data_IF_911276224969
#
_entry.id   IF_911276224969
#
_cell.length_a   1.000
_cell.length_b   1.000
_cell.length_c   1.000
_cell.angle_alpha   90.00
_cell.angle_beta   90.00
_cell.angle_gamma   90.00
#
_symmetry.space_group_name_H-M   'P 1'
#
loop_
_entity.id
_entity.type
_entity.pdbx_description
1 polymer ?
#
# COMPACT_ATOMS: atom_id res chain seq x y z
N UNK A 1 -9.97 -43.67 -2.64
CA UNK A 1 -10.62 -42.84 -2.16
C UNK A 1 -10.39 -41.76 -1.14
N UNK A 2 -10.02 -40.46 -1.61
CA UNK A 2 -10.09 -39.10 -1.05
C UNK A 2 -10.92 -38.74 -0.21
N UNK A 3 -11.04 -38.89 1.52
CA UNK A 3 -12.12 -38.23 2.12
C UNK A 3 -11.72 -36.58 2.00
N UNK A 4 -12.83 -36.43 1.48
CA UNK A 4 -13.17 -34.68 1.37
C UNK A 4 -13.40 -34.08 2.85
N UNK A 5 -12.63 -33.15 3.42
CA UNK A 5 -13.31 -32.51 4.81
C UNK A 5 -14.86 -32.06 4.45
N UNK A 6 -15.31 -32.41 6.01
CA UNK A 6 -16.73 -32.14 6.45
C UNK A 6 -16.72 -30.84 6.27
N UNK A 7 -18.04 -29.94 6.07
CA UNK A 7 -18.11 -28.56 6.17
C UNK A 7 -18.49 -27.98 7.47
N UNK A 8 -18.28 -28.72 8.50
CA UNK A 8 -17.67 -28.46 9.58
C UNK A 8 -16.54 -28.31 10.06
N UNK A 9 -15.54 -29.05 9.80
CA UNK A 9 -14.52 -28.33 9.11
C UNK A 9 -13.91 -27.79 8.26
N UNK A 10 -14.24 -27.50 7.41
CA UNK A 10 -14.18 -25.89 7.08
C UNK A 10 -14.84 -24.60 7.47
N UNK A 11 -15.69 -24.84 7.94
CA UNK A 11 -15.99 -23.69 9.18
C UNK A 11 -14.72 -23.54 10.18
N UNK A 12 -14.57 -25.06 11.07
CA UNK A 12 -13.44 -24.50 11.89
C UNK A 12 -12.66 -24.04 11.38
N UNK A 13 -11.99 -24.14 10.23
CA UNK A 13 -10.70 -24.38 9.50
C UNK A 13 -10.62 -22.76 9.35
N UNK A 14 -12.23 -21.96 8.77
CA UNK A 14 -12.32 -20.86 8.56
C UNK A 14 -12.43 -19.59 9.57
N UNK A 15 -12.72 -20.03 10.82
CA UNK A 15 -12.19 -19.45 12.05
C UNK A 15 -10.80 -19.83 12.92
N UNK A 16 -10.05 -20.72 12.34
CA UNK A 16 -8.84 -20.48 12.93
C UNK A 16 -8.98 -21.47 14.20
N UNK A 17 -9.71 -22.65 14.21
CA UNK A 17 -10.40 -23.32 15.36
C UNK A 17 -9.80 -24.60 15.66
N UNK A 18 -9.22 -25.26 14.22
CA UNK A 18 -9.22 -26.77 14.15
C UNK A 18 -7.80 -27.08 15.51
N UNK A 19 -7.17 -28.08 15.55
CA UNK A 19 -6.32 -28.39 16.05
C UNK A 19 -4.85 -28.59 15.14
N UNK A 20 -4.12 -28.34 15.67
CA UNK A 20 -2.63 -28.07 15.05
C UNK A 20 -2.89 -29.46 13.35
N UNK A 21 -3.29 -30.43 13.91
CA UNK A 21 -3.00 -31.91 13.08
C UNK A 21 -4.57 -32.09 12.18
N UNK A 22 -5.12 -31.06 12.44
CA UNK A 22 -6.29 -31.37 11.31
C UNK A 22 -6.04 -30.03 10.61
N UNK A 23 -5.69 -29.06 11.19
CA UNK A 23 -5.67 -27.59 9.93
C UNK A 23 -4.56 -28.03 8.78
N UNK A 24 -3.49 -28.39 9.23
CA UNK A 24 -2.30 -29.29 8.35
C UNK A 24 -3.10 -30.32 7.07
N UNK A 25 -3.82 -31.27 7.99
CA UNK A 25 -4.55 -32.04 7.12
C UNK A 25 -5.78 -31.40 6.23
N UNK A 26 -6.26 -30.32 6.32
CA UNK A 26 -7.19 -29.66 5.82
C UNK A 26 -6.65 -29.05 4.91
N UNK A 27 -5.67 -27.94 5.06
CA UNK A 27 -4.79 -27.40 4.22
C UNK A 27 -4.53 -28.25 3.05
N UNK A 28 -3.76 -29.44 3.10
CA UNK A 28 -2.55 -29.93 1.99
C UNK A 28 -3.92 -30.43 0.99
N UNK A 29 -5.21 -30.96 1.67
CA UNK A 29 -6.58 -30.77 0.67
C UNK A 29 -6.71 -30.05 -0.01
N UNK A 30 -7.11 -28.92 0.65
CA UNK A 30 -7.34 -27.66 0.05
C UNK A 30 -6.34 -27.29 -1.27
N UNK A 31 -5.11 -27.57 -0.97
CA UNK A 31 -3.93 -27.29 -1.91
C UNK A 31 -4.58 -28.21 -3.05
N UNK A 32 -4.96 -28.92 -3.49
CA UNK A 32 -5.09 -30.25 -4.40
C UNK A 32 -6.51 -30.64 -4.62
N UNK A 33 -7.52 -29.87 -3.81
CA UNK A 33 -8.80 -29.66 -3.97
C UNK A 33 -9.82 -28.72 -4.42
N UNK A 34 -9.36 -28.17 -5.65
CA UNK A 34 -10.27 -26.87 -6.16
C UNK A 34 -11.86 -27.02 -5.52
N UNK A 35 -12.44 -28.21 -5.86
CA UNK A 35 -14.00 -27.95 -4.74
C UNK A 35 -13.71 -27.72 -3.64
N UNK A 36 -13.35 -28.48 -2.43
CA UNK A 36 -13.16 -28.01 -1.40
C UNK A 36 -12.36 -26.58 -1.36
N UNK A 37 -11.32 -26.18 -1.94
CA UNK A 37 -11.16 -24.44 -1.56
C UNK A 37 -12.53 -23.67 -2.10
N UNK A 38 -12.89 -23.36 -3.53
CA UNK A 38 -14.07 -22.75 -2.93
C UNK A 38 -15.24 -23.09 -2.04
N UNK A 39 -15.54 -23.94 -1.73
CA UNK A 39 -16.38 -24.20 -0.80
C UNK A 39 -16.04 -23.70 0.92
N UNK A 40 -14.46 -23.56 1.13
CA UNK A 40 -13.93 -22.91 2.17
C UNK A 40 -14.13 -21.47 2.07
N UNK A 41 -13.63 -20.92 0.90
CA UNK A 41 -13.68 -19.43 0.47
C UNK A 41 -15.22 -18.86 0.81
N UNK A 42 -16.79 -19.44 0.51
CA UNK A 42 -17.67 -19.23 0.48
C UNK A 42 -18.19 -19.32 2.31
N UNK A 43 -17.62 -20.35 3.08
CA UNK A 43 -17.76 -20.30 4.32
C UNK A 43 -16.68 -19.30 5.17
N UNK A 44 -15.67 -19.03 4.48
CA UNK A 44 -14.96 -17.78 5.12
C UNK A 44 -15.76 -16.44 4.82
N UNK A 45 -16.33 -15.90 3.89
CA UNK A 45 -16.94 -15.01 3.32
C UNK A 45 -18.26 -15.12 4.08
N UNK A 46 -19.00 -15.65 4.50
CA UNK A 46 -20.11 -15.83 4.91
C UNK A 46 -20.04 -15.28 6.52
N UNK A 47 -19.15 -16.08 7.23
CA UNK A 47 -18.28 -15.69 8.48
C UNK A 47 -18.15 -14.26 8.38
N UNK A 48 -17.48 -13.56 7.58
CA UNK A 48 -17.11 -11.85 7.64
C UNK A 48 -18.35 -11.32 7.07
N UNK A 49 -19.42 -11.96 6.30
CA UNK A 49 -20.58 -10.91 6.29
C UNK A 49 -21.00 -10.87 7.71
N UNK A 50 -21.28 -11.90 8.65
CA UNK A 50 -22.22 -11.91 9.43
C UNK A 50 -20.97 -10.74 10.76
N UNK A 51 -19.99 -11.55 10.90
CA UNK A 51 -19.50 -10.46 11.58
C UNK A 51 -19.68 -8.82 11.28
N UNK A 52 -19.79 -8.59 10.07
CA UNK A 52 -19.74 -7.03 10.03
C UNK A 52 -21.07 -6.91 9.96
N UNK A 53 -22.17 -7.43 9.76
CA UNK A 53 -23.38 -7.01 9.86
C UNK A 53 -23.83 -7.00 11.73
N UNK A 54 -23.11 -8.23 12.21
CA UNK A 54 -23.29 -7.96 13.59
C UNK A 54 -22.73 -6.68 14.29
N UNK A 55 -21.46 -6.20 13.82
CA UNK A 55 -20.63 -4.96 13.98
C UNK A 55 -21.89 -3.48 13.41
N UNK A 56 -21.64 -3.71 12.30
CA UNK A 56 -23.33 -2.34 12.09
C UNK A 56 -24.69 -2.24 12.95
N UNK A 57 -25.22 -3.54 13.31
CA UNK A 57 -26.03 -3.49 14.77
C UNK A 57 -25.70 -2.85 15.45
N UNK A 58 -24.58 -3.33 16.34
CA UNK A 58 -24.01 -2.74 17.58
C UNK A 58 -23.67 -1.18 17.31
N UNK A 59 -23.02 -1.02 16.24
CA UNK A 59 -23.12 0.48 16.28
C UNK A 59 -23.87 1.62 15.95
N UNK A 60 -24.57 0.54 15.40
CA UNK A 60 -26.51 1.79 15.19
C UNK A 60 -26.85 1.82 16.51
N UNK A 61 -27.16 0.80 17.70
CA UNK A 61 -27.61 0.77 18.97
C UNK A 61 -26.40 1.73 19.78
N UNK A 62 -25.22 1.46 19.37
CA UNK A 62 -24.73 2.77 20.36
C UNK A 62 -24.62 3.93 20.13
N UNK A 63 -25.01 4.67 18.56
CA UNK A 63 -24.85 5.68 18.11
C UNK A 63 -26.29 7.03 19.10
N UNK A 64 -27.52 5.49 19.38
CA UNK A 64 -29.11 6.08 19.89
C UNK A 64 -28.49 6.87 21.17
N UNK A 65 -27.42 6.30 21.83
CA UNK A 65 -27.59 6.59 23.33
C UNK A 65 -26.97 7.96 23.25
N UNK A 66 -26.53 8.81 22.49
CA UNK A 66 -25.75 9.77 22.54
C UNK A 66 -26.56 11.47 22.25
N UNK A 67 -27.80 10.90 21.91
CA UNK A 67 -28.89 12.43 21.77
C UNK A 67 -30.03 13.05 22.96
N UNK A 68 -29.90 12.55 23.90
CA UNK A 68 -30.39 12.89 24.89
C UNK A 68 -29.71 13.29 26.26
N UNK A 69 -28.90 14.35 26.03
CA UNK A 69 -28.27 14.84 27.04
C UNK A 69 -28.10 16.17 27.01
N UNK A 70 -29.05 17.16 26.58
CA UNK A 70 -28.99 18.82 26.43
C UNK A 70 -30.21 19.37 26.04
N UNK A 71 -30.37 19.63 27.51
CA UNK A 71 -32.03 20.64 27.51
C UNK A 71 -32.14 20.82 29.06
N UNK A 72 -32.08 20.75 30.55
CA UNK A 72 -32.63 21.33 31.42
C UNK A 72 -32.00 22.39 31.71
N UNK A 73 -32.35 23.62 31.49
CA UNK A 73 -32.28 24.73 31.97
C UNK A 73 -32.95 24.80 33.60
N UNK A 74 -31.57 25.05 34.25
CA UNK A 74 -32.33 24.79 35.55
C UNK A 74 -31.96 26.68 35.96
N UNK A 75 -33.23 27.10 36.37
CA UNK A 75 -33.98 28.69 36.97
C UNK A 75 -32.92 28.81 38.21
N UNK A 76 -32.48 29.86 38.25
CA UNK A 76 -31.85 30.12 39.41
C UNK A 76 -32.77 30.93 40.53
N UNK A 77 -32.22 29.89 41.75
CA UNK A 77 -33.10 30.16 43.32
C UNK A 77 -32.10 30.49 44.09
N UNK A 78 -32.46 32.21 44.44
CA UNK A 78 -31.16 32.53 45.55
C UNK A 78 -32.55 32.43 46.97
N UNK A 79 -32.47 32.36 48.02
CA UNK A 79 -31.36 33.37 48.86
C UNK A 79 -31.32 32.28 50.04
N UNK A 80 -29.68 33.16 50.41
CA UNK A 80 -29.45 33.82 52.04
C UNK A 80 -28.37 33.44 52.21
N UNK A 81 -27.68 35.24 52.95
CA UNK A 81 -27.09 35.55 53.60
C UNK A 81 -26.28 34.66 54.65
N UNK A 82 -24.85 34.35 55.17
CA UNK A 82 -24.39 34.16 56.49
C UNK A 82 -23.09 35.23 56.29
N UNK A 83 -23.24 35.91 57.00
CA UNK A 83 -21.47 36.41 57.18
C UNK A 83 -20.72 35.81 57.80
N UNK A 84 -19.33 35.72 57.88
CA UNK A 84 -18.33 36.61 59.07
C UNK A 84 -17.50 34.88 59.19
N UNK A 85 -16.21 35.29 58.69
CA UNK A 85 -15.05 34.24 59.11
C UNK A 85 -13.96 34.29 58.21
N UNK A 86 -13.35 35.95 58.63
CA UNK A 86 -12.09 36.39 58.26
C UNK A 86 -10.98 35.58 59.17
N UNK A 87 -10.23 34.37 58.11
CA UNK A 87 -8.63 34.26 58.63
C UNK A 87 -7.95 34.77 57.20
N UNK A 88 -7.08 35.45 58.13
CA UNK A 88 -6.07 36.22 56.90
C UNK A 88 -4.66 34.90 56.87
N UNK A 89 -4.17 34.72 55.55
CA UNK A 89 -3.18 34.65 55.44
C UNK A 89 -2.22 33.80 55.93
N UNK A 90 -1.51 32.94 54.94
CA UNK A 90 -0.36 33.44 54.80
C UNK A 90 -0.08 32.71 53.42
N UNK A 91 1.39 33.03 52.37
CA UNK A 91 1.55 33.13 51.07
C UNK A 91 2.59 32.37 50.82
N UNK A 92 2.70 31.82 49.46
CA UNK A 92 3.61 31.00 49.00
C UNK A 92 5.10 30.83 49.17
N UNK A 93 5.62 29.60 49.12
CA UNK A 93 7.50 29.31 48.77
C UNK A 93 7.51 28.20 48.02
N UNK A 94 7.39 28.30 46.83
CA UNK A 94 8.87 27.87 46.28
C UNK A 94 9.34 26.95 45.83
N UNK A 95 9.99 26.33 45.00
CA UNK A 95 11.06 25.86 44.53
C UNK A 95 11.48 24.20 44.67
N UNK A 96 11.55 23.29 44.13
CA UNK A 96 11.88 23.13 42.50
C UNK A 96 13.11 21.77 42.41
N UNK A 97 13.50 21.23 41.14
CA UNK A 97 13.77 20.34 41.43
C UNK A 97 13.43 18.63 41.37
N UNK A 98 13.68 18.42 40.93
CA UNK A 98 14.48 17.76 39.20
C UNK A 98 15.44 16.30 39.92
N UNK A 99 15.46 15.68 38.70
CA UNK A 99 17.01 14.85 38.46
C UNK A 99 16.78 13.21 38.91
N UNK A 100 16.91 12.56 37.65
CA UNK A 100 17.53 11.21 37.46
C UNK A 100 17.23 10.09 37.82
N UNK A 101 16.78 8.92 37.39
CA UNK A 101 17.43 8.17 36.23
C UNK A 101 18.08 6.96 36.33
N UNK A 102 18.05 5.69 36.24
CA UNK A 102 18.44 4.43 36.14
C UNK A 102 17.95 3.72 36.59
N UNK A 103 17.20 2.33 35.16
CA UNK A 103 17.96 1.33 33.94
C UNK A 103 18.43 0.15 34.86
N UNK A 104 18.00 -1.11 34.32
CA UNK A 104 18.22 -1.96 34.38
C UNK A 104 17.60 -3.39 34.35
N UNK A 105 17.31 -3.89 33.66
CA UNK A 105 17.81 -5.40 33.55
C UNK A 105 17.65 -5.84 32.42
N UNK A 106 18.18 -6.66 31.51
CA UNK A 106 18.60 -7.67 30.62
C UNK A 106 18.90 -8.52 30.65
N UNK A 107 18.65 -9.57 31.06
CA UNK A 107 19.25 -11.25 30.79
C UNK A 107 18.42 -12.42 30.30
N UNK A 108 18.14 -12.52 29.27
CA UNK A 108 17.28 -14.39 28.92
C UNK A 108 18.30 -14.90 27.77
N UNK A 109 19.58 -14.95 27.64
CA UNK A 109 20.27 -16.25 26.72
C UNK A 109 20.61 -17.31 27.59
N UNK A 110 19.92 -18.31 27.24
CA UNK A 110 20.81 -19.75 27.33
C UNK A 110 19.64 -20.70 26.99
N UNK A 111 19.97 -21.01 26.20
CA UNK A 111 19.34 -23.10 26.10
C UNK A 111 18.20 -23.24 24.99
N UNK A 112 19.43 -24.06 23.87
CA UNK A 112 20.35 -25.06 24.27
C UNK A 112 20.89 -25.61 22.82
N UNK A 113 21.76 -25.40 22.41
CA UNK A 113 22.43 -25.49 21.36
C UNK A 113 23.38 -26.85 22.03
N UNK A 114 22.53 -28.30 21.56
CA UNK A 114 23.47 -29.47 21.72
C UNK A 114 23.88 -30.12 20.07
N UNK A 115 24.80 -29.92 20.04
CA UNK A 115 25.88 -30.82 18.98
C UNK A 115 25.72 -31.88 19.46
N UNK A 116 25.81 -33.36 18.58
CA UNK A 116 26.33 -34.07 18.76
C UNK A 116 27.42 -34.17 17.62
N UNK A 117 28.74 -35.36 18.26
CA UNK A 117 30.11 -35.11 16.98
C UNK A 117 29.80 -36.58 16.15
N UNK A 118 30.87 -36.72 15.61
CA UNK A 118 31.08 -37.65 14.14
C UNK A 118 30.71 -38.90 13.89
N UNK A 119 30.67 -38.66 12.31
CA UNK A 119 31.22 -39.62 11.34
C UNK A 119 31.80 -39.68 10.06
N UNK A 120 32.76 -39.87 9.57
CA UNK A 120 33.24 -39.33 8.19
C UNK A 120 34.61 -40.86 7.98
N UNK A 121 34.97 -41.09 7.26
CA UNK A 121 34.47 -41.41 5.70
C UNK A 121 34.84 -42.75 5.16
N UNK A 122 34.19 -42.91 3.85
CA UNK A 122 34.55 -44.24 3.13
C UNK A 122 34.39 -43.92 1.43
N UNK A 123 34.81 -44.46 0.25
CA UNK A 123 35.56 -43.46 -0.80
C UNK A 123 34.33 -43.89 -1.80
N UNK A 124 34.43 -41.99 -2.72
CA UNK A 124 34.09 -41.74 -3.63
C UNK A 124 34.24 -42.87 -4.50
N UNK A 125 33.17 -42.89 -5.47
CA UNK A 125 33.73 -42.72 -7.20
C UNK A 125 33.80 -41.85 -7.73
N UNK A 126 34.06 -41.79 -9.04
CA UNK A 126 34.07 -40.61 -9.69
C UNK A 126 33.44 -40.16 -10.73
N UNK A 127 32.04 -39.35 -10.17
CA UNK A 127 31.39 -38.89 -10.82
C UNK A 127 32.07 -37.53 -11.72
N UNK A 128 32.09 -37.56 -13.12
CA UNK A 128 33.00 -36.69 -13.96
C UNK A 128 32.11 -35.57 -13.81
N UNK A 129 33.03 -34.50 -13.75
CA UNK A 129 32.65 -32.99 -13.30
C UNK A 129 31.96 -32.51 -14.86
N UNK A 130 30.24 -32.56 -14.64
CA UNK A 130 29.61 -31.22 -14.98
C UNK A 130 29.17 -30.45 -13.73
N UNK A 131 30.38 -29.20 -14.17
CA UNK A 131 30.48 -28.12 -13.53
C UNK A 131 28.98 -27.60 -13.30
N UNK A 132 28.30 -27.47 -11.82
CA UNK A 132 27.26 -26.90 -11.45
C UNK A 132 27.00 -25.52 -11.77
N UNK A 133 26.12 -26.04 -12.73
CA UNK A 133 25.82 -24.38 -13.22
C UNK A 133 24.63 -24.11 -12.40
N UNK A 134 25.01 -23.14 -11.66
CA UNK A 134 24.44 -22.52 -10.49
C UNK A 134 23.55 -22.38 -11.00
N UNK A 135 22.14 -23.00 -10.25
CA UNK A 135 20.73 -22.79 -9.97
C UNK A 135 20.47 -21.44 -9.72
N UNK A 136 20.20 -20.46 -10.50
CA UNK A 136 20.16 -19.41 -10.07
C UNK A 136 19.21 -19.27 -8.65
N UNK A 137 18.90 -19.53 -7.63
CA UNK A 137 18.31 -19.95 -6.62
C UNK A 137 16.70 -18.81 -6.94
N UNK A 138 15.81 -19.55 -7.30
CA UNK A 138 14.85 -18.97 -7.63
C UNK A 138 13.99 -18.17 -5.98
N UNK A 139 14.74 -16.95 -6.15
CA UNK A 139 14.51 -16.31 -4.78
C UNK A 139 12.99 -15.81 -4.48
N UNK A 140 12.42 -15.99 -5.55
CA UNK A 140 10.61 -15.79 -5.45
C UNK A 140 10.08 -16.90 -4.39
N UNK A 141 9.06 -16.43 -3.47
CA UNK A 141 8.02 -17.27 -2.80
C UNK A 141 7.56 -18.09 -3.41
N UNK A 142 7.18 -19.28 -3.54
CA UNK A 142 5.82 -19.87 -4.48
C UNK A 142 4.73 -19.21 -5.00
N UNK A 143 4.15 -18.23 -3.63
CA UNK A 143 2.97 -17.46 -4.63
C UNK A 143 3.61 -16.58 -5.52
N UNK A 144 4.50 -15.61 -5.22
CA UNK A 144 5.30 -14.76 -6.43
C UNK A 144 5.51 -15.60 -7.75
N UNK A 145 6.28 -16.69 -7.67
CA UNK A 145 6.85 -17.41 -8.72
C UNK A 145 5.37 -17.43 -9.50
N UNK A 146 4.90 -18.22 -9.56
CA UNK A 146 3.10 -18.53 -9.72
C UNK A 146 2.39 -17.56 -10.15
N UNK A 147 2.67 -16.05 -9.66
CA UNK A 147 2.00 -14.88 -10.06
C UNK A 147 2.68 -14.39 -11.73
N UNK A 148 4.26 -14.60 -11.18
CA UNK A 148 4.90 -14.27 -12.74
C UNK A 148 4.66 -15.44 -13.98
N UNK A 149 4.57 -16.52 -13.41
CA UNK A 149 4.39 -17.52 -14.32
C UNK A 149 3.30 -17.03 -15.30
N UNK A 150 2.11 -17.37 -14.21
CA UNK A 150 0.79 -17.22 -15.16
C UNK A 150 0.94 -15.36 -15.67
N UNK A 151 1.20 -14.48 -15.14
CA UNK A 151 1.57 -13.05 -16.11
C UNK A 151 2.28 -13.00 -17.39
N UNK A 152 3.45 -13.94 -17.59
CA UNK A 152 3.60 -14.50 -18.73
C UNK A 152 3.38 -15.36 -19.67
N UNK A 153 2.96 -16.41 -18.99
CA UNK A 153 1.96 -17.26 -19.55
C UNK A 153 0.65 -16.50 -20.84
N UNK A 154 -0.08 -16.04 -20.00
CA UNK A 154 -1.51 -15.25 -20.11
C UNK A 154 -1.03 -13.53 -20.59
N UNK A 155 0.17 -13.27 -20.75
CA UNK A 155 0.17 -12.09 -20.60
C UNK A 155 -0.24 -10.61 -20.27
N UNK A 156 -0.73 -10.86 -19.30
CA UNK A 156 -1.70 -10.31 -18.65
C UNK A 156 -0.78 -9.42 -16.62
N UNK A 157 -0.57 -8.17 -16.81
CA UNK A 157 -0.39 -7.86 -15.60
C UNK A 157 -1.87 -8.34 -14.37
N UNK A 158 -1.36 -8.61 -13.20
CA UNK A 158 -2.63 -8.26 -11.68
C UNK A 158 -2.82 -6.45 -11.49
N UNK A 159 -4.01 -6.72 -11.79
CA UNK A 159 -4.41 -5.43 -11.34
C UNK A 159 -4.93 -5.08 -9.85
N UNK A 160 -3.77 -4.22 -8.78
CA UNK A 160 -4.07 -4.15 -7.54
C UNK A 160 -5.12 -3.22 -7.22
N UNK A 161 -5.89 -3.79 -6.25
CA UNK A 161 -7.23 -2.79 -5.50
C UNK A 161 -7.10 -1.57 -5.17
N UNK A 162 -5.57 -1.28 -4.87
CA UNK A 162 -5.35 0.35 -4.72
C UNK A 162 -5.45 1.17 -5.75
N UNK A 163 -5.32 0.07 -7.02
CA UNK A 163 -5.99 1.65 -8.17
C UNK A 163 -7.24 1.83 -7.78
N UNK A 164 -8.31 1.03 -7.54
CA UNK A 164 -9.63 1.48 -7.21
C UNK A 164 -9.58 3.25 -6.09
N UNK A 165 -8.46 3.45 -5.44
CA UNK A 165 -8.43 4.30 -4.35
C UNK A 165 -7.75 5.61 -5.05
N UNK A 166 -7.21 5.25 -6.08
CA UNK A 166 -6.60 6.52 -6.91
C UNK A 166 -6.82 6.72 -8.73
N UNK A 167 -7.86 5.53 -8.94
CA UNK A 167 -8.29 6.19 -10.03
C UNK A 167 -9.75 7.72 -9.75
N UNK A 168 -9.34 8.61 -10.94
CA UNK A 168 -10.14 9.84 -10.66
C UNK A 168 -11.07 9.41 -11.23
N UNK A 169 -12.61 9.36 -10.80
CA UNK A 169 -14.03 8.75 -11.16
C UNK A 169 -13.88 10.16 -12.62
N UNK A 170 -14.23 9.87 -13.79
CA UNK A 170 -14.36 10.59 -14.95
C UNK A 170 -15.64 11.63 -14.82
N UNK A 171 -15.56 12.53 -14.28
CA UNK A 171 -17.19 12.90 -14.56
C UNK A 171 -17.21 13.47 -15.86
N UNK A 172 -18.39 12.70 -16.92
CA UNK A 172 -19.06 12.76 -17.96
C UNK A 172 -19.91 13.87 -17.99
N UNK A 173 -19.15 15.45 -18.05
CA UNK A 173 -20.01 16.81 -18.55
C UNK A 173 -20.24 16.52 -19.94
N UNK A 174 -21.68 16.70 -20.47
CA UNK A 174 -22.11 16.65 -21.42
C UNK A 174 -21.77 17.63 -22.32
N UNK A 175 -20.27 17.68 -23.03
CA UNK A 175 -19.70 18.55 -24.22
C UNK A 175 -18.59 17.91 -24.81
N UNK A 176 -18.42 18.77 -26.38
CA UNK A 176 -17.47 18.22 -26.90
C UNK A 176 -16.30 17.71 -26.30
N UNK A 177 -15.40 16.60 -26.04
CA UNK A 177 -14.34 17.01 -25.50
C UNK A 177 -13.25 17.91 -25.78
N UNK A 178 -13.06 18.35 -24.84
CA UNK A 178 -11.87 20.14 -25.47
C UNK A 178 -10.56 19.23 -25.51
N UNK A 179 -9.93 19.48 -26.48
CA UNK A 179 -9.08 19.08 -27.02
C UNK A 179 -7.73 18.48 -26.18
N UNK A 180 -7.24 17.61 -26.57
CA UNK A 180 -5.66 17.07 -26.00
C UNK A 180 -5.02 18.81 -25.41
N UNK A 181 -5.06 19.00 -24.01
CA UNK A 181 -4.08 19.77 -23.66
C UNK A 181 -2.62 18.95 -23.76
N UNK A 182 -1.88 19.68 -24.82
CA UNK A 182 -0.59 19.32 -24.87
C UNK A 182 0.15 19.59 -23.46
N UNK A 183 -0.07 20.06 -22.91
CA UNK A 183 0.05 20.84 -21.24
C UNK A 183 -0.84 19.97 -20.45
N UNK A 184 -0.34 19.20 -19.36
CA UNK A 184 -0.55 18.81 -18.13
C UNK A 184 0.66 17.72 -17.29
N UNK A 185 -0.33 16.94 -16.10
CA UNK A 185 0.56 16.20 -15.60
C UNK A 185 0.37 14.86 -16.22
N UNK A 186 1.82 14.35 -16.19
CA UNK A 186 1.70 13.33 -16.70
C UNK A 186 2.73 12.05 -15.35
N UNK A 187 3.36 12.48 -14.66
CA UNK A 187 3.46 11.31 -13.90
C UNK A 187 3.56 11.84 -12.57
N UNK A 188 3.11 11.24 -11.37
CA UNK A 188 2.75 10.28 -11.34
C UNK A 188 1.29 10.41 -11.61
N UNK A 189 0.11 9.71 -12.03
CA UNK A 189 -1.36 9.57 -11.87
C UNK A 189 -1.78 8.50 -12.05
N UNK A 190 -2.66 8.36 -11.08
CA UNK A 190 -3.88 7.13 -10.77
C UNK A 190 -2.94 5.92 -10.66
N UNK A 191 -1.88 6.36 -9.91
CA UNK A 191 -0.93 5.17 -9.29
C UNK A 191 -0.41 5.54 -7.78
N UNK A 192 0.02 4.33 -7.34
CA UNK A 192 0.67 4.11 -6.01
C UNK A 192 2.19 4.48 -6.22
N UNK A 193 3.25 5.55 -5.72
CA UNK A 193 4.46 5.41 -5.36
C UNK A 193 4.73 4.94 -3.91
N UNK A 194 5.72 4.73 -4.48
CA UNK A 194 6.82 3.63 -3.11
C UNK A 194 7.90 4.80 -2.54
N UNK A 195 8.44 6.12 -3.23
CA UNK A 195 9.12 7.27 -2.42
C UNK A 195 7.75 8.30 -1.94
N UNK A 196 8.03 8.61 -0.46
CA UNK A 196 7.85 9.79 0.04
C UNK A 196 8.06 10.94 -0.70
N UNK A 197 9.18 11.23 -1.35
CA UNK A 197 9.51 11.91 -2.35
C UNK A 197 9.31 11.86 -3.65
N UNK A 198 7.73 11.81 -4.14
CA UNK A 198 7.93 11.40 -5.83
C UNK A 198 8.65 12.27 -6.50
N UNK A 199 9.08 11.81 -7.56
CA UNK A 199 9.15 13.01 -8.96
C UNK A 199 7.77 13.27 -9.55
N UNK A 200 7.75 14.61 -9.56
CA UNK A 200 6.63 14.81 -10.48
C UNK A 200 6.86 15.11 -11.59
N UNK A 201 6.36 14.81 -13.30
CA UNK A 201 6.70 15.22 -14.29
C UNK A 201 5.86 15.36 -15.08
N UNK A 202 5.73 16.45 -15.71
CA UNK A 202 4.62 17.35 -16.90
C UNK A 202 5.19 18.01 -18.08
N UNK A 203 4.16 17.70 -18.96
CA UNK A 203 4.69 18.16 -20.61
C UNK A 203 4.50 19.39 -20.51
N UNK A 204 5.66 20.05 -20.73
CA UNK A 204 5.89 21.47 -21.52
C UNK A 204 4.52 22.27 -22.44
N UNK A 205 4.59 24.18 -21.81
CA UNK A 205 3.57 24.36 -22.33
C UNK A 205 4.10 25.14 -23.41
N UNK A 206 5.31 25.03 -23.65
CA UNK A 206 6.05 26.55 -24.99
C UNK A 206 7.24 26.38 -24.41
N UNK A 207 8.19 27.08 -25.63
CA UNK A 207 9.76 27.66 -24.85
C UNK A 207 9.45 28.98 -24.25
N UNK A 208 10.71 29.08 -23.22
CA UNK A 208 10.45 29.78 -22.35
C UNK A 208 9.24 29.95 -20.84
N UNK A 209 8.92 29.07 -21.06
CA UNK A 209 7.83 28.45 -20.05
C UNK A 209 8.38 28.18 -18.66
N UNK A 210 7.82 29.37 -17.54
CA UNK A 210 8.25 28.62 -16.50
C UNK A 210 6.93 28.45 -15.54
N UNK A 211 7.36 26.91 -14.66
CA UNK A 211 6.23 26.06 -14.17
C UNK A 211 6.58 26.11 -12.45
N UNK A 212 5.18 26.36 -12.07
CA UNK A 212 4.92 25.88 -10.30
C UNK A 212 4.03 24.58 -10.39
N UNK A 213 4.63 23.93 -9.59
CA UNK A 213 3.60 22.77 -9.48
C UNK A 213 2.96 22.89 -7.61
N UNK A 214 1.94 22.42 -7.43
CA UNK A 214 1.48 22.52 -6.20
C UNK A 214 0.94 20.63 -5.74
N UNK A 215 1.37 20.42 -4.66
CA UNK A 215 0.53 19.31 -3.86
C UNK A 215 -0.34 18.99 -2.81
N UNK A 216 -1.77 18.37 -3.06
CA UNK A 216 -2.61 18.82 -1.95
C UNK A 216 -2.88 17.49 -1.30
N UNK A 217 -3.52 17.79 0.06
CA UNK A 217 -4.21 16.67 0.82
C UNK A 217 -5.31 16.09 0.01
N UNK A 218 -6.22 15.00 0.64
CA UNK A 218 -7.48 14.28 0.33
C UNK A 218 -9.00 15.68 0.91
N UNK A 219 -8.03 16.26 1.33
CA UNK A 219 -9.15 17.81 2.03
C UNK A 219 -8.68 18.78 1.32
N UNK A 220 -7.88 18.46 -0.07
CA UNK A 220 -7.60 19.64 -0.62
C UNK A 220 -6.94 20.77 0.08
N UNK A 221 -6.03 20.53 1.07
CA UNK A 221 -4.88 21.87 1.64
C UNK A 221 -3.59 21.45 0.82
N UNK A 222 -3.50 22.72 0.73
CA UNK A 222 -1.59 22.56 0.13
C UNK A 222 -0.48 22.11 1.02
N UNK A 223 0.25 20.86 0.57
CA UNK A 223 0.98 20.29 1.43
C UNK A 223 1.83 20.91 1.30
N UNK A 224 2.44 21.46 -0.16
CA UNK A 224 4.00 21.80 -0.78
C UNK A 224 4.03 22.03 -1.81
N UNK A 225 4.62 23.22 -2.32
CA UNK A 225 4.82 23.69 -4.00
C UNK A 225 6.29 24.32 -4.17
N UNK A 226 6.47 23.94 -5.30
CA UNK A 226 8.19 23.92 -6.15
C UNK A 226 8.47 25.52 -5.94
N UNK A 227 7.74 26.51 -6.35
CA UNK A 227 8.05 27.98 -6.64
C UNK A 227 7.98 27.84 -8.29
N UNK A 228 8.35 28.72 -8.47
CA UNK A 228 8.60 28.78 -10.51
C UNK A 228 9.89 28.63 -10.67
N UNK A 229 9.74 27.50 -11.78
CA UNK A 229 11.53 26.74 -12.55
C UNK A 229 10.89 26.30 -14.02
N UNK A 230 12.31 26.34 -14.73
CA UNK A 230 12.30 26.15 -16.24
C UNK A 230 12.11 24.43 -16.18
N UNK A 231 12.12 23.91 -15.51
CA UNK A 231 12.33 22.70 -15.78
C UNK A 231 10.65 21.54 -15.86
N UNK A 232 10.39 20.54 -16.75
CA UNK A 232 9.12 20.15 -17.05
C UNK A 232 9.46 18.54 -15.76
N UNK A 233 10.07 19.33 -14.40
CA UNK A 233 10.19 17.41 -13.58
C UNK A 233 10.60 18.45 -12.01
N UNK A 234 9.97 17.61 -11.04
CA UNK A 234 10.49 18.39 -9.71
C UNK A 234 9.92 17.11 -8.87
N UNK A 235 10.75 17.08 -7.94
CA UNK A 235 11.14 16.33 -6.92
C UNK A 235 10.97 16.93 -5.78
N UNK A 236 9.63 16.42 -4.49
CA UNK A 236 9.32 16.65 -3.57
C UNK A 236 9.86 16.60 -2.53
N UNK A 237 10.14 18.10 -1.82
CA UNK A 237 11.17 18.20 -1.10
C UNK A 237 10.63 18.28 0.03
N UNK A 238 10.12 17.61 0.48
CA UNK A 238 9.37 17.73 2.06
C UNK A 238 8.86 16.14 1.74
N UNK A 239 9.07 15.18 2.92
CA UNK A 239 8.41 13.67 2.53
C UNK A 239 7.18 13.75 2.72
N UNK A 240 6.48 13.31 2.14
CA UNK A 240 5.01 13.23 2.26
C UNK A 240 4.60 12.10 2.90
N UNK A 241 3.49 12.04 3.48
CA UNK A 241 2.79 11.45 4.87
C UNK A 241 2.12 9.85 4.21
N UNK A 242 3.11 8.78 4.39
CA UNK A 242 2.65 7.17 3.69
C UNK A 242 1.50 6.84 3.64
N UNK A 243 0.94 6.17 2.83
CA UNK A 243 -0.41 5.64 3.63
C UNK A 243 -1.77 6.56 3.32
N UNK A 244 -1.44 8.12 2.40
CA UNK A 244 -2.29 9.38 2.51
C UNK A 244 -2.27 8.92 0.68
N UNK A 245 -3.79 9.92 -0.03
CA UNK A 245 -3.42 10.45 -1.63
C UNK A 245 -3.22 11.38 -1.52
N UNK A 246 -2.70 12.19 -2.55
CA UNK A 246 -2.75 13.58 -2.96
C UNK A 246 -2.90 13.48 -4.00
N UNK A 247 -3.41 14.73 -4.55
CA UNK A 247 -3.46 15.42 -5.59
C UNK A 247 -2.57 16.70 -5.91
N UNK A 248 -2.07 16.63 -7.50
CA UNK A 248 -1.29 17.72 -7.69
C UNK A 248 -1.87 18.36 -8.92
N UNK A 249 -1.21 19.77 -8.94
CA UNK A 249 -1.69 20.29 -10.33
C UNK A 249 -0.28 21.08 -10.68
N UNK A 250 -0.08 21.65 -12.01
CA UNK A 250 1.14 22.45 -12.39
C UNK A 250 0.36 23.51 -12.84
N UNK A 251 0.98 24.62 -12.85
CA UNK A 251 0.85 26.19 -13.42
C UNK A 251 1.90 26.51 -14.22
N UNK A 252 1.61 26.79 -15.46
CA UNK A 252 2.36 27.46 -16.33
C UNK A 252 2.45 28.55 -17.00
N UNK A 253 3.65 29.51 -17.23
CA UNK A 253 3.40 31.10 -17.15
C UNK A 253 4.64 31.16 -18.32
N UNK A 254 3.66 31.29 -19.96
CA UNK A 254 4.26 31.76 -21.43
C UNK A 254 3.91 33.12 -21.50
N UNK A 255 4.70 34.14 -21.69
CA UNK A 255 4.93 35.43 -21.82
C UNK A 255 3.63 36.14 -20.52
N UNK A 256 2.76 36.13 -21.08
CA UNK A 256 1.52 37.18 -19.93
C UNK A 256 0.57 36.31 -19.50
N UNK A 257 0.32 34.91 -20.11
CA UNK A 257 -0.17 33.66 -20.09
C UNK A 257 -0.07 33.23 -18.85
N UNK A 258 -0.77 32.87 -17.91
CA UNK A 258 -0.98 31.59 -16.88
C UNK A 258 -1.76 30.74 -17.00
N UNK A 259 -1.69 29.37 -17.33
CA UNK A 259 -2.46 28.14 -17.44
C UNK A 259 -2.14 27.12 -16.26
N UNK A 260 -3.26 26.86 -15.87
CA UNK A 260 -3.00 25.44 -15.04
C UNK A 260 -3.53 24.03 -15.48
N UNK A 261 -3.08 22.91 -15.15
CA UNK A 261 -2.98 21.92 -15.44
C UNK A 261 -3.30 20.59 -13.88
N UNK A 262 -3.98 19.69 -14.32
CA UNK A 262 -5.12 19.49 -15.45
C UNK A 262 -6.67 20.88 -14.61
N UNK A 263 -7.15 20.84 -15.82
CA UNK A 263 -8.14 22.15 -15.93
C UNK A 263 -9.23 20.90 -16.38
N UNK A 264 -10.67 21.29 -15.50
CA UNK A 264 -11.69 20.84 -16.11
C UNK A 264 -12.15 20.79 -16.92
N UNK A 265 -12.49 19.70 -17.65
CA UNK A 265 -13.66 18.77 -17.50
C UNK A 265 -12.21 17.78 -16.64
N UNK A 266 -10.73 18.42 -17.08
CA UNK A 266 -9.51 16.51 -16.88
C UNK A 266 -10.00 16.42 -15.36
N UNK A 267 -9.32 15.05 -15.22
CA UNK A 267 -9.29 14.31 -14.09
C UNK A 267 -8.13 15.32 -13.35
N UNK A 268 -8.61 14.73 -11.93
CA UNK A 268 -7.23 15.20 -10.71
C UNK A 268 -5.91 14.29 -11.79
N UNK A 269 -4.88 14.67 -11.10
CA UNK A 269 -3.65 13.74 -10.87
C UNK A 269 -3.73 13.44 -9.89
N UNK A 270 -4.04 12.20 -9.15
CA UNK A 270 -4.03 11.77 -8.06
C UNK A 270 -3.00 10.37 -7.53
N UNK A 271 -2.62 10.15 -6.76
CA UNK A 271 -1.70 9.33 -6.79
C UNK A 271 -1.45 8.97 -4.72
N UNK A 272 -1.25 7.72 -4.54
CA UNK A 272 -1.02 7.01 -3.19
C UNK A 272 -0.01 6.86 -2.65
N UNK A 273 0.87 7.17 -1.90
CA UNK A 273 2.17 7.29 -1.40
C UNK A 273 1.64 5.63 -0.39
N UNK A 274 2.80 4.87 -0.83
CA UNK A 274 2.76 3.09 -0.03
C UNK A 274 2.77 3.36 1.39
N UNK A 275 2.11 2.29 2.10
CA UNK A 275 2.12 2.59 3.11
C UNK A 275 3.75 1.93 4.35
N UNK A 276 3.78 2.33 5.33
CA UNK A 276 5.17 1.44 5.89
C UNK A 276 5.44 0.20 5.56
N UNK A 277 4.45 -0.54 5.65
CA UNK A 277 4.32 -2.20 5.33
C UNK A 277 4.19 -2.44 4.19
N UNK A 278 4.01 -1.74 3.11
CA UNK A 278 4.05 -2.08 2.12
C UNK A 278 5.35 -1.56 1.55
N UNK A 279 5.69 -0.18 1.99
CA UNK A 279 7.05 0.10 1.67
C UNK A 279 7.86 -0.91 1.19
N UNK A 280 8.18 -1.89 2.93
CA UNK A 280 8.65 -3.03 3.05
C UNK A 280 8.94 -4.29 2.56
N UNK A 281 7.62 -4.43 2.21
CA UNK A 281 7.31 -5.45 1.38
C UNK A 281 8.00 -5.51 -0.13
N UNK A 282 7.38 -4.36 -0.56
CA UNK A 282 8.11 -3.99 -2.00
C UNK A 282 9.56 -3.89 -2.05
N UNK A 283 10.32 -3.59 -1.36
CA UNK A 283 12.02 -3.67 -0.82
C UNK A 283 12.42 -5.16 -0.95
N UNK A 284 11.94 -6.21 -0.07
CA UNK A 284 11.50 -7.39 0.14
C UNK A 284 11.49 -8.11 -1.33
N UNK A 285 10.69 -7.88 -1.67
CA UNK A 285 10.15 -7.89 -3.27
C UNK A 285 11.30 -7.97 -4.55
N UNK A 286 12.30 -6.13 -4.17
CA UNK A 286 13.04 -6.29 -5.45
C UNK A 286 14.18 -7.08 -4.74
N UNK A 287 14.60 -7.18 -3.22
CA UNK A 287 15.51 -7.94 -3.14
C UNK A 287 15.43 -9.78 -3.74
N UNK A 288 13.91 -9.92 -3.81
CA UNK A 288 14.03 -11.56 -4.32
C UNK A 288 13.45 -11.78 -5.89
N UNK A 289 13.34 -10.75 -6.77
CA UNK A 289 13.17 -10.47 -8.38
C UNK A 289 14.73 -10.45 -8.59
N UNK A 290 15.85 -9.85 -8.04
CA UNK A 290 17.35 -10.06 -8.44
C UNK A 290 17.15 -9.17 -9.44
N UNK A 291 17.95 -9.91 -10.71
CA UNK A 291 18.07 -9.03 -11.79
C UNK A 291 16.78 -9.23 -12.91
N UNK A 292 16.26 -9.83 -12.63
CA UNK A 292 14.39 -10.29 -13.37
C UNK A 292 13.64 -8.76 -13.63
N UNK A 293 13.77 -8.39 -14.43
CA UNK A 293 13.19 -7.01 -14.59
C UNK A 293 11.69 -7.63 -14.99
N UNK A 294 11.66 -8.82 -15.81
CA UNK A 294 9.88 -9.52 -15.86
C UNK A 294 9.28 -9.29 -14.80
N UNK A 295 9.82 -10.67 -13.62
CA UNK A 295 9.14 -10.84 -11.98
C UNK A 295 9.44 -9.45 -11.51
N UNK A 296 10.31 -8.86 -11.55
CA UNK A 296 9.91 -7.11 -10.76
C UNK A 296 8.69 -6.19 -11.45
N UNK A 297 8.67 -6.13 -12.61
CA UNK A 297 7.66 -5.60 -13.23
C UNK A 297 5.82 -6.13 -12.41
N UNK A 298 5.88 -7.66 -12.68
CA UNK A 298 4.39 -8.30 -12.52
C UNK A 298 4.58 -7.96 -10.71
N UNK A 299 5.65 -7.65 -10.16
CA UNK A 299 5.03 -7.94 -8.58
C UNK A 299 4.70 -6.24 -7.99
N UNK A 300 5.67 -5.27 -9.13
CA UNK A 300 5.17 -4.48 -8.93
C UNK A 300 3.92 -3.56 -9.34
N UNK A 301 3.59 -4.38 -10.21
CA UNK A 301 1.77 -4.22 -10.60
C UNK A 301 0.83 -4.99 -9.67
N UNK A 302 1.29 -5.68 -9.11
CA UNK A 302 0.59 -5.80 -8.40
C UNK A 302 0.33 -5.39 -7.19
N UNK A 303 1.06 -4.74 -6.78
CA UNK A 303 1.46 -3.65 -5.68
C UNK A 303 0.95 -2.47 -6.47
N UNK A 304 -0.06 -1.98 -7.85
CA UNK A 304 -0.54 -0.56 -7.99
C UNK A 304 0.75 0.34 -8.44
N UNK A 305 2.36 -0.46 -8.24
CA UNK A 305 3.75 0.80 -8.66
C UNK A 305 3.70 0.49 -10.01
N UNK A 306 2.89 1.23 -10.89
CA UNK A 306 2.48 1.24 -12.32
C UNK A 306 3.96 2.10 -13.05
N UNK A 307 4.09 3.19 -12.75
CA UNK A 307 5.34 3.64 -13.37
C UNK A 307 6.60 3.19 -12.90
N UNK A 308 6.75 2.41 -12.09
CA UNK A 308 8.09 1.45 -11.79
C UNK A 308 8.34 0.62 -12.31
N UNK A 309 6.80 -0.55 -12.90
CA UNK A 309 6.58 -1.88 -13.94
C UNK A 309 7.22 -1.56 -14.87
N UNK A 310 6.63 -0.32 -15.67
CA UNK A 310 6.67 0.05 -16.83
C UNK A 310 8.04 0.36 -17.01
N UNK A 311 9.04 0.96 -16.20
CA UNK A 311 10.13 1.36 -16.56
C UNK A 311 11.07 -0.26 -16.88
N UNK A 312 10.77 -1.07 -15.65
CA UNK A 312 11.23 -2.56 -15.66
C UNK A 312 10.78 -3.59 -16.70
N UNK A 313 9.55 -2.92 -17.32
CA UNK A 313 9.45 -4.18 -18.48
C UNK A 313 9.99 -3.02 -19.70
N UNK A 314 10.64 -1.77 -19.70
CA UNK A 314 11.35 -1.12 -21.05
C UNK A 314 12.36 -1.87 -20.70
N UNK A 315 13.42 -2.35 -19.92
CA UNK A 315 14.59 -2.29 -19.65
C UNK A 315 14.48 -3.76 -19.74
N UNK A 316 13.77 -4.60 -19.39
CA UNK A 316 13.10 -6.07 -20.14
C UNK A 316 12.98 -6.17 -22.19
N UNK A 317 12.40 -4.94 -22.03
CA UNK A 317 11.87 -4.83 -23.56
C UNK A 317 13.69 -4.97 -24.50
N UNK A 318 14.48 -4.00 -23.72
CA UNK A 318 15.75 -3.52 -24.33
C UNK A 318 16.75 -4.73 -24.66
N UNK A 319 16.42 -5.72 -23.45
CA UNK A 319 17.37 -6.79 -23.48
C UNK A 319 16.45 -8.17 -24.14
N UNK A 320 15.94 -8.05 -24.44
CA UNK A 320 14.77 -9.24 -25.48
C UNK A 320 13.70 -8.18 -26.42
N UNK A 321 14.19 -8.12 -27.49
CA UNK A 321 13.21 -6.69 -28.21
C UNK A 321 12.16 -8.00 -28.87
N UNK A 322 12.34 -8.88 -29.49
CA UNK A 322 11.56 -9.56 -29.55
C UNK A 322 11.03 -10.32 -29.02
N UNK A 323 10.60 -10.50 -27.63
CA UNK A 323 9.91 -11.03 -26.75
C UNK A 323 8.19 -10.60 -26.90
N UNK A 324 7.84 -11.15 -27.47
CA UNK A 324 6.24 -11.50 -27.44
C UNK A 324 5.51 -11.33 -26.25
N UNK A 325 6.12 -12.15 -25.30
CA UNK A 325 5.43 -12.12 -23.78
C UNK A 325 5.77 -10.90 -23.02
N UNK A 326 6.92 -10.14 -23.14
CA UNK A 326 6.96 -8.53 -22.89
C UNK A 326 5.93 -7.45 -23.62
N UNK A 327 6.19 -7.55 -24.74
CA UNK A 327 5.36 -7.31 -25.43
C UNK A 327 3.65 -6.99 -24.59
N UNK A 328 3.47 -8.10 -24.73
CA UNK A 328 1.93 -8.20 -24.49
C UNK A 328 1.63 -7.99 -22.62
N UNK A 329 2.43 -7.71 -21.91
CA UNK A 329 3.00 -7.48 -20.93
C UNK A 329 2.60 -5.58 -20.67
N UNK A 330 3.23 -5.38 -21.82
CA UNK A 330 3.30 -3.67 -21.69
C UNK A 330 2.34 -3.36 -22.21
N UNK A 331 1.24 -4.12 -23.08
CA UNK A 331 0.27 -3.69 -23.56
C UNK A 331 -0.93 -3.63 -22.57
N UNK A 332 -0.45 -4.77 -21.67
CA UNK A 332 -1.36 -4.91 -20.31
C UNK A 332 -1.04 -3.81 -19.19
N UNK A 333 -0.31 -3.07 -19.20
CA UNK A 333 0.25 -2.37 -18.10
C UNK A 333 -0.55 -0.86 -18.51
N UNK A 334 -0.70 -0.72 -20.32
CA UNK A 334 -1.10 0.16 -20.70
C UNK A 334 -2.59 0.36 -20.77
N UNK A 335 -3.45 -0.74 -20.33
CA UNK A 335 -4.71 -1.15 -20.19
C UNK A 335 -4.68 -0.64 -19.01
N UNK A 336 -4.20 -1.01 -18.21
CA UNK A 336 -4.26 -0.98 -16.25
C UNK A 336 -4.53 0.49 -16.08
N UNK A 337 -3.58 1.64 -16.53
CA UNK A 337 -3.75 3.14 -16.91
C UNK A 337 -4.77 3.71 -17.16
N UNK A 338 -5.48 2.95 -18.13
CA UNK A 338 -6.78 4.01 -18.62
C UNK A 338 -7.70 3.87 -17.52
#
# INVERSE_FOLDING_TARGET
MTDHPTDFELERYAHGTLSAADLLRVDDHLAICPLCRRRALEVADGSRRLASTVHAVRQDLSGAGAGFAQSAEVVPFAPRRFTLGRVTGWGPVIAVAAVAATAVFAVNILWGTRTAPVSAPAPSTPVENAAPQVARADTLTPAERALVDSAAADGRLPRAAALEQVASTTGVLMGTPAHDSTFGPTEPRGVVVDADRPTLIWSSAGAGAQYQVSVFDEAFNLVTSSGWQAETQWRVARPLTRGKSFSWQVKARVGDATITAPAPPQPEARFLVTTVEQNAQLAAMRKRAGDSHVALAVLLAQAGVLDEAERELTRASAENPNSSAVKRLQASLSELRR
#
